data_IF_257181549103
#
_entry.id   IF_257181549103
#
_cell.length_a   1.000
_cell.length_b   1.000
_cell.length_c   1.000
_cell.angle_alpha   90.00
_cell.angle_beta   90.00
_cell.angle_gamma   90.00
#
_symmetry.space_group_name_H-M   'P 1'
#
loop_
_entity.id
_entity.type
_entity.pdbx_description
1 polymer ?
#
# COMPACT_ATOMS: atom_id res chain seq x y z
N UNK A 1 -11.02 -19.98 -13.75
CA UNK A 1 -9.46 -19.71 -12.78
C UNK A 1 -9.83 -18.60 -12.84
N UNK A 2 -9.19 -18.08 -11.35
CA UNK A 2 -9.12 -17.00 -11.00
C UNK A 2 -7.83 -16.64 -11.33
N UNK A 3 -7.34 -15.00 -11.87
CA UNK A 3 -6.30 -14.37 -11.80
C UNK A 3 -5.81 -13.51 -10.83
N UNK A 4 -4.75 -13.52 -10.40
CA UNK A 4 -4.66 -13.12 -9.03
C UNK A 4 -3.20 -11.92 -9.58
N UNK A 5 -3.08 -10.60 -8.98
CA UNK A 5 -2.58 -9.60 -9.79
C UNK A 5 -2.64 -8.27 -8.31
N UNK A 6 -1.66 -7.75 -7.70
CA UNK A 6 -1.10 -7.03 -6.66
C UNK A 6 -1.06 -5.63 -6.81
N UNK A 7 -1.13 -5.31 -5.29
CA UNK A 7 -0.98 -3.56 -5.10
C UNK A 7 -0.24 -3.68 -3.98
N UNK A 8 0.84 -3.34 -4.40
CA UNK A 8 2.22 -2.78 -3.45
C UNK A 8 2.58 -1.05 -3.22
N UNK A 9 1.67 -0.57 -3.37
CA UNK A 9 1.73 1.07 -3.67
C UNK A 9 2.45 1.59 -2.11
N UNK A 10 2.99 2.73 -2.21
CA UNK A 10 3.21 3.42 -1.05
C UNK A 10 2.18 4.05 0.15
N UNK A 11 2.69 4.14 1.51
CA UNK A 11 1.21 4.25 2.11
C UNK A 11 1.46 5.89 1.92
N UNK A 12 -0.30 6.21 1.89
CA UNK A 12 -0.86 7.34 1.73
C UNK A 12 -0.75 7.93 0.20
N UNK A 13 -0.79 7.00 -0.84
CA UNK A 13 -0.21 7.46 -2.38
C UNK A 13 -1.71 7.38 -2.72
N UNK A 14 -2.65 6.92 -2.37
CA UNK A 14 -4.14 6.81 -3.31
C UNK A 14 -4.47 5.33 -3.30
N UNK A 15 -3.76 4.25 -2.67
CA UNK A 15 -4.38 2.92 -2.84
C UNK A 15 -5.66 3.03 -2.43
N UNK A 16 -5.95 3.46 -1.52
CA UNK A 16 -7.92 3.10 -1.34
C UNK A 16 -8.72 3.65 -2.22
N UNK A 17 -8.04 5.08 -2.77
CA UNK A 17 -9.21 5.51 -4.00
C UNK A 17 -8.77 4.79 -5.26
N UNK A 18 -7.57 4.05 -5.30
CA UNK A 18 -7.38 3.35 -6.33
C UNK A 18 -8.72 2.22 -6.29
N UNK A 19 -8.40 1.76 -5.56
CA UNK A 19 -8.99 -0.25 -4.58
C UNK A 19 -10.63 0.27 -5.19
N UNK A 20 -11.14 1.88 -4.51
CA UNK A 20 -12.43 1.91 -4.28
C UNK A 20 -12.54 1.75 -5.95
N UNK A 21 -12.28 2.79 -6.85
CA UNK A 21 -12.48 2.50 -7.75
C UNK A 21 -12.59 1.23 -8.61
N UNK A 22 -11.70 0.77 -8.31
CA UNK A 22 -11.29 -0.41 -9.07
C UNK A 22 -12.42 -1.62 -8.69
N UNK A 23 -12.96 -1.52 -7.48
CA UNK A 23 -13.63 -2.10 -7.07
C UNK A 23 -15.87 -2.24 -8.09
N UNK A 24 -15.61 -0.71 -8.39
CA UNK A 24 -16.69 -0.40 -9.22
C UNK A 24 -16.85 -1.94 -10.25
N UNK A 25 -16.02 -2.49 -11.10
CA UNK A 25 -16.26 -3.56 -11.51
C UNK A 25 -16.30 -4.84 -11.11
N UNK A 26 -17.82 -5.34 -11.87
CA UNK A 26 -18.17 -6.56 -10.88
C UNK A 26 -17.34 -7.80 -11.49
N UNK A 27 -16.45 -7.73 -12.00
CA UNK A 27 -15.40 -8.89 -12.50
C UNK A 27 -14.26 -8.87 -11.83
N UNK A 28 -13.55 -7.92 -11.27
CA UNK A 28 -12.74 -7.20 -10.51
C UNK A 28 -12.80 -6.74 -9.02
N UNK A 29 -11.92 -7.75 -8.00
CA UNK A 29 -12.28 -7.04 -6.44
C UNK A 29 -10.54 -6.72 -5.93
N UNK A 30 -10.41 -5.79 -5.33
CA UNK A 30 -9.19 -5.34 -4.70
C UNK A 30 -9.21 -5.65 -3.26
N UNK A 31 -8.66 -6.27 -2.76
CA UNK A 31 -8.50 -6.43 -0.83
C UNK A 31 -7.85 -5.23 -0.08
N UNK A 32 -8.40 -4.83 0.43
CA UNK A 32 -7.96 -3.62 1.52
C UNK A 32 -6.74 -4.11 2.02
N UNK A 33 -6.88 -4.95 3.12
CA UNK A 33 -5.38 -6.02 3.43
C UNK A 33 -5.60 -7.32 3.53
N UNK A 34 -4.98 -8.08 3.02
CA UNK A 34 -4.89 -9.15 3.40
C UNK A 34 -4.08 -9.85 4.08
N UNK A 35 -4.17 -11.19 5.13
CA UNK A 35 -2.97 -11.65 5.57
C UNK A 35 -2.22 -12.64 4.58
N UNK A 36 -2.60 -13.01 3.33
CA UNK A 36 -2.11 -13.51 2.45
C UNK A 36 -0.61 -13.45 2.51
N UNK A 37 -0.15 -12.36 2.13
CA UNK A 37 1.84 -12.37 2.45
C UNK A 37 2.41 -12.98 3.95
N UNK A 38 1.73 -12.88 4.77
CA UNK A 38 1.83 -13.17 5.86
C UNK A 38 1.59 -14.45 6.32
N UNK A 39 0.78 -15.39 5.70
CA UNK A 39 0.59 -16.62 5.73
C UNK A 39 1.23 -17.69 4.88
N UNK A 40 1.49 -16.83 3.90
CA UNK A 40 2.04 -17.84 2.63
C UNK A 40 3.83 -17.68 3.25
N UNK A 41 4.02 -16.51 3.79
CA UNK A 41 5.68 -16.29 4.32
C UNK A 41 5.75 -17.59 5.51
N UNK A 42 4.89 -17.24 6.52
CA UNK A 42 5.00 -18.12 8.05
C UNK A 42 4.84 -19.85 7.60
N UNK A 43 4.18 -20.43 6.22
CA UNK A 43 3.75 -21.08 6.08
C UNK A 43 5.10 -21.80 4.72
N UNK A 44 5.66 -21.54 4.28
CA UNK A 44 7.06 -21.38 3.68
C UNK A 44 8.02 -21.85 5.14
N UNK A 45 7.97 -20.80 5.51
CA UNK A 45 9.40 -21.34 6.90
C UNK A 45 9.31 -22.13 7.43
N UNK A 46 8.28 -23.02 8.01
CA UNK A 46 8.17 -24.27 8.28
C UNK A 46 9.03 -25.15 8.06
N UNK A 47 9.83 -25.27 6.53
CA UNK A 47 10.40 -26.15 6.51
C UNK A 47 12.07 -25.67 6.90
N UNK A 48 12.26 -24.78 8.09
CA UNK A 48 13.06 -24.82 8.78
C UNK A 48 13.52 -24.60 9.77
N UNK A 49 12.06 -25.26 9.94
CA UNK A 49 12.00 -25.88 11.94
C UNK A 49 12.78 -27.42 12.05
N UNK A 50 12.48 -27.72 12.97
CA UNK A 50 13.63 -28.90 13.70
C UNK A 50 12.26 -30.01 12.97
N UNK A 51 10.96 -30.17 13.40
CA UNK A 51 9.86 -30.56 12.77
C UNK A 51 9.80 -31.39 11.42
N UNK A 52 9.98 -29.99 10.58
CA UNK A 52 9.97 -30.54 9.17
C UNK A 52 10.62 -31.58 9.02
N UNK A 53 12.36 -30.74 9.43
CA UNK A 53 13.48 -31.65 8.89
C UNK A 53 13.29 -33.32 9.35
N UNK A 54 12.26 -33.22 10.12
CA UNK A 54 12.51 -35.18 10.96
C UNK A 54 11.34 -35.52 9.52
N UNK A 55 10.45 -34.94 9.16
CA UNK A 55 9.67 -35.69 7.98
C UNK A 55 9.76 -34.29 7.29
N UNK A 56 10.73 -34.03 5.89
CA UNK A 56 10.73 -33.35 4.88
C UNK A 56 10.21 -33.02 4.13
N UNK A 57 8.71 -33.66 3.68
CA UNK A 57 7.31 -33.24 2.59
C UNK A 57 7.68 -32.32 2.06
N UNK A 58 8.46 -31.93 1.01
CA UNK A 58 8.44 -30.82 0.78
C UNK A 58 7.51 -30.80 -0.72
N UNK A 59 6.84 -32.02 -1.03
CA UNK A 59 5.94 -31.70 -2.04
C UNK A 59 4.18 -31.30 -1.59
N UNK A 60 4.16 -31.62 -0.27
CA UNK A 60 2.96 -31.45 0.61
C UNK A 60 3.11 -29.48 0.74
N UNK A 61 3.97 -29.49 1.43
CA UNK A 61 4.47 -28.07 1.51
C UNK A 61 4.07 -27.49 0.38
N UNK A 62 4.47 -27.29 -0.75
CA UNK A 62 4.92 -26.61 -1.70
C UNK A 62 3.17 -27.01 -2.37
N UNK A 63 2.68 -27.80 -2.60
CA UNK A 63 0.84 -27.94 -2.90
C UNK A 63 0.70 -27.35 -1.71
N UNK A 64 0.50 -26.75 -0.59
CA UNK A 64 -0.16 -25.74 0.55
C UNK A 64 -0.19 -24.55 -0.13
N UNK A 65 1.17 -24.27 -0.40
CA UNK A 65 2.13 -22.81 -0.15
C UNK A 65 1.06 -22.59 -1.82
N UNK A 66 1.38 -23.20 -3.06
CA UNK A 66 0.74 -22.70 -4.47
C UNK A 66 -0.74 -22.80 -4.17
N UNK A 67 -1.61 -23.53 -3.49
CA UNK A 67 -2.59 -23.43 -3.36
C UNK A 67 -3.91 -22.23 -2.76
N UNK A 68 -2.70 -21.61 -1.97
CA UNK A 68 -2.95 -20.73 -0.84
C UNK A 68 -4.04 -19.41 -1.58
N UNK A 69 -3.25 -18.93 -3.15
CA UNK A 69 -4.30 -17.84 -3.43
C UNK A 69 -5.94 -18.12 -3.90
N UNK A 70 -5.88 -19.57 -4.45
CA UNK A 70 -7.44 -19.99 -4.72
C UNK A 70 -8.31 -20.06 -3.16
N UNK A 71 -7.40 -20.77 -2.20
CA UNK A 71 -8.04 -21.19 -1.27
C UNK A 71 -8.51 -19.83 -0.13
N UNK A 72 -7.63 -18.77 0.27
CA UNK A 72 -7.89 -17.63 -0.18
C UNK A 72 -9.22 -16.90 -0.22
N UNK A 73 -9.10 -16.40 -1.85
CA UNK A 73 -10.12 -16.24 -2.74
C UNK A 73 -11.24 -16.62 -2.92
N UNK A 74 -11.19 -18.07 -2.53
CA UNK A 74 -12.06 -19.12 -2.83
C UNK A 74 -13.74 -18.14 -2.91
N UNK A 75 -14.15 -17.48 -1.99
CA UNK A 75 -15.48 -17.45 -1.67
C UNK A 75 -15.74 -15.70 -2.17
N UNK A 76 -14.81 -15.33 -3.09
CA UNK A 76 -14.86 -14.34 -3.43
C UNK A 76 -14.95 -14.27 -5.13
N UNK A 77 -16.44 -13.46 -5.51
CA UNK A 77 -16.96 -13.88 -6.37
C UNK A 77 -16.37 -12.49 -7.68
N UNK A 78 -15.44 -13.02 -8.03
CA UNK A 78 -14.64 -12.11 -8.99
C UNK A 78 -14.00 -12.93 -10.18
N UNK A 79 -13.34 -12.80 -11.47
CA UNK A 79 -12.39 -12.93 -12.23
C UNK A 79 -10.98 -12.87 -11.78
N UNK A 80 -10.97 -11.58 -11.97
CA UNK A 80 -9.35 -10.94 -11.01
C UNK A 80 -9.75 -10.67 -9.87
N UNK A 81 -8.68 -10.70 -9.43
CA UNK A 81 -7.95 -10.57 -7.82
C UNK A 81 -7.01 -9.72 -7.69
N UNK A 82 -7.26 -8.23 -7.28
CA UNK A 82 -5.84 -7.62 -6.96
C UNK A 82 -5.41 -7.99 -5.56
N UNK A 83 -4.58 -8.19 -4.99
CA UNK A 83 -4.30 -8.40 -3.29
C UNK A 83 -3.62 -7.45 -3.10
N UNK A 84 -3.51 -6.37 -1.88
CA UNK A 84 -2.67 -5.68 -1.62
C UNK A 84 -2.20 -6.08 -0.61
N UNK A 85 -0.80 -5.79 -0.71
CA UNK A 85 0.43 -6.20 0.02
C UNK A 85 1.75 -6.02 -0.27
N UNK A 86 2.96 -6.00 0.68
CA UNK A 86 4.61 -5.88 0.17
C UNK A 86 4.88 -6.68 -1.25
N UNK A 87 3.88 -6.64 -1.58
CA UNK A 87 4.41 -7.80 -2.55
C UNK A 87 5.59 -7.65 -3.66
N UNK A 88 6.71 -6.12 -3.50
CA UNK A 88 7.38 -6.21 -4.63
C UNK A 88 8.72 -6.70 -3.81
N UNK A 89 8.80 -7.06 -2.72
CA UNK A 89 10.31 -7.38 -1.82
C UNK A 89 10.58 -8.47 -2.41
N UNK A 90 12.00 -8.88 -2.48
CA UNK A 90 12.46 -10.26 -3.16
C UNK A 90 12.30 -11.19 -2.74
N UNK A 91 11.37 -11.87 -1.08
CA UNK A 91 11.20 -12.96 -1.17
C UNK A 91 9.89 -13.07 -1.75
N UNK A 92 8.74 -12.02 -1.80
CA UNK A 92 7.76 -11.55 -2.45
C UNK A 92 7.67 -12.41 -3.51
N UNK A 93 8.79 -11.63 -4.41
CA UNK A 93 8.99 -11.97 -6.18
C UNK A 93 9.19 -13.40 -6.07
N UNK A 94 9.80 -13.66 -5.21
CA UNK A 94 10.04 -15.15 -6.09
C UNK A 94 9.23 -16.05 -5.64
N UNK A 95 8.59 -16.09 -4.31
CA UNK A 95 7.44 -16.62 -4.73
C UNK A 95 5.94 -16.86 -5.37
N UNK A 96 6.23 -15.14 -5.81
CA UNK A 96 5.12 -15.40 -7.23
C UNK A 96 6.28 -15.91 -8.66
N UNK A 97 7.16 -15.81 -8.35
CA UNK A 97 7.66 -16.78 -9.52
C UNK A 97 7.81 -18.18 -9.39
N UNK A 98 7.92 -18.44 -8.43
CA UNK A 98 8.08 -20.30 -7.90
C UNK A 98 5.85 -20.81 -8.17
N UNK A 99 5.01 -19.61 -7.57
CA UNK A 99 4.00 -20.19 -7.16
C UNK A 99 2.82 -20.07 -8.33
N UNK A 100 3.11 -18.52 -8.44
CA UNK A 100 2.04 -18.11 -9.46
C UNK A 100 1.62 -18.30 -10.58
N UNK A 101 0.34 -18.59 -10.95
CA UNK A 101 -0.58 -19.32 -11.87
C UNK A 101 -0.65 -18.80 -13.49
N UNK A 102 -0.17 -17.18 -12.76
CA UNK A 102 -0.67 -16.26 -14.30
C UNK A 102 0.83 -15.56 -14.14
N UNK A 103 0.87 -14.83 -15.34
CA UNK A 103 1.71 -13.66 -15.31
C UNK A 103 1.69 -12.83 -14.13
N UNK A 104 3.47 -12.39 -13.38
CA UNK A 104 3.20 -11.58 -12.46
C UNK A 104 3.35 -10.26 -12.54
N UNK A 105 2.14 -9.29 -12.36
CA UNK A 105 1.43 -7.73 -12.83
C UNK A 105 1.72 -7.27 -11.11
N UNK A 106 2.57 -6.06 -11.25
CA UNK A 106 2.14 -5.79 -9.51
C UNK A 106 2.19 -3.94 -9.80
N UNK A 107 0.85 -3.43 -9.62
CA UNK A 107 0.62 -1.96 -9.87
C UNK A 107 1.12 -1.28 -8.20
N UNK A 108 2.04 -0.09 -8.52
CA UNK A 108 2.79 0.60 -7.27
C UNK A 108 1.77 1.94 -7.60
N UNK A 109 1.17 2.40 -6.40
CA UNK A 109 0.96 3.85 -6.57
C UNK A 109 2.25 4.60 -5.88
N UNK A 110 3.23 5.70 -6.08
CA UNK A 110 3.38 6.39 -6.16
C UNK A 110 3.07 7.89 -5.24
N UNK A 111 3.69 8.54 -4.54
CA UNK A 111 3.59 10.04 -4.41
C UNK A 111 5.39 10.47 -3.75
N UNK A 112 5.04 11.72 -3.83
CA UNK A 112 5.81 12.75 -3.42
C UNK A 112 6.24 12.49 -2.02
N UNK A 113 7.35 11.90 -1.03
CA UNK A 113 7.69 11.72 -0.36
C UNK A 113 7.25 12.65 1.08
N UNK A 114 7.93 13.95 1.27
CA UNK A 114 7.10 14.91 1.97
C UNK A 114 5.79 15.10 1.78
N UNK A 115 4.97 15.33 0.78
CA UNK A 115 3.42 14.66 0.58
C UNK A 115 2.44 13.53 1.23
N UNK A 116 3.56 12.41 1.35
CA UNK A 116 3.61 11.80 2.18
C UNK A 116 3.48 11.45 3.90
N UNK A 117 4.46 12.47 4.00
CA UNK A 117 4.75 12.63 6.07
C UNK A 117 4.06 13.61 6.02
N UNK A 118 3.76 15.07 5.49
CA UNK A 118 2.43 15.49 5.43
C UNK A 118 0.99 14.68 5.56
N UNK A 119 1.07 14.17 5.07
CA UNK A 119 -0.44 13.53 4.86
C UNK A 119 -0.92 12.22 5.88
N UNK A 120 0.55 11.83 6.43
CA UNK A 120 0.83 10.82 7.54
C UNK A 120 0.50 12.08 9.15
N UNK A 121 0.86 13.14 8.97
CA UNK A 121 1.05 14.32 10.39
C UNK A 121 -0.67 14.89 10.07
N UNK A 122 -1.52 14.85 8.87
CA UNK A 122 -2.27 15.33 8.75
C UNK A 122 -3.61 14.33 9.55
N UNK A 123 -3.15 13.34 9.86
CA UNK A 123 -4.40 12.05 10.17
C UNK A 123 -3.80 12.02 11.43
N UNK A 124 -2.69 12.35 12.16
CA UNK A 124 -2.49 12.17 13.58
C UNK A 124 -3.42 12.19 14.44
N UNK A 125 -4.22 11.34 15.11
CA UNK A 125 -5.24 11.62 16.20
C UNK A 125 -4.77 12.66 17.11
N UNK A 126 -5.65 13.41 18.07
CA UNK A 126 -5.12 14.84 18.63
C UNK A 126 -4.77 14.07 19.96
N UNK A 127 -4.69 12.84 20.39
CA UNK A 127 -4.58 12.54 21.85
C UNK A 127 -3.14 12.19 21.30
N UNK A 128 -2.71 11.36 20.47
CA UNK A 128 -0.92 11.02 20.10
C UNK A 128 -0.47 12.46 19.97
N UNK A 129 -0.63 13.17 19.22
CA UNK A 129 -0.08 15.03 19.13
C UNK A 129 -0.01 15.06 20.31
N UNK A 130 -0.86 15.22 20.97
CA UNK A 130 -1.12 15.66 22.99
C UNK A 130 -0.26 15.21 23.89
N UNK A 131 0.47 13.88 23.45
CA UNK A 131 1.03 12.86 24.25
C UNK A 131 2.32 13.33 23.65
N UNK A 132 2.78 13.31 22.68
CA UNK A 132 4.15 13.84 22.08
C UNK A 132 4.22 15.38 22.58
N UNK A 133 3.59 15.82 22.66
CA UNK A 133 3.84 17.49 23.12
C UNK A 133 4.00 17.68 24.32
N UNK A 134 3.62 16.56 25.33
CA UNK A 134 3.99 16.88 26.69
C UNK A 134 5.34 15.92 26.71
N UNK A 135 5.83 15.55 26.02
CA UNK A 135 7.12 14.74 26.27
C UNK A 135 8.07 15.43 25.42
N UNK A 136 7.47 16.13 24.80
CA UNK A 136 8.92 17.24 24.23
C UNK A 136 8.74 18.73 24.98
N UNK A 137 7.87 19.38 25.41
CA UNK A 137 7.87 20.60 26.29
C UNK A 137 8.82 20.62 27.60
N UNK A 138 9.04 18.83 27.73
CA UNK A 138 9.44 18.89 29.19
C UNK A 138 11.24 18.84 29.23
N UNK A 139 11.33 19.70 28.42
CA UNK A 139 13.29 20.58 29.09
C UNK A 139 13.56 20.90 27.92
N UNK A 140 13.25 21.66 26.93
CA UNK A 140 14.01 22.01 26.05
C UNK A 140 13.39 23.37 25.27
N UNK A 141 14.15 24.35 25.48
CA UNK A 141 13.82 26.20 24.90
C UNK A 141 14.09 26.05 23.35
N UNK A 142 13.14 25.97 22.38
CA UNK A 142 13.52 25.90 20.97
C UNK A 142 13.12 27.23 20.23
N UNK A 143 13.86 27.78 19.05
CA UNK A 143 13.51 28.91 18.51
C UNK A 143 11.80 28.64 17.83
N UNK A 144 11.12 29.81 17.57
CA UNK A 144 9.81 29.96 17.31
C UNK A 144 9.66 28.87 15.99
N UNK A 145 10.57 28.95 15.04
CA UNK A 145 11.04 28.18 13.77
C UNK A 145 11.08 26.64 14.25
N UNK A 146 11.26 26.38 15.04
CA UNK A 146 11.42 25.12 14.98
C UNK A 146 10.29 24.23 15.87
N UNK A 147 9.86 23.30 15.21
CA UNK A 147 8.30 22.44 15.37
C UNK A 147 8.99 21.09 15.67
N UNK A 148 9.55 21.02 17.37
CA UNK A 148 10.02 19.55 17.30
C UNK A 148 8.96 18.22 17.24
N UNK A 149 7.85 18.52 18.12
CA UNK A 149 6.78 17.76 17.58
C UNK A 149 6.15 16.99 16.59
N UNK A 150 6.50 17.99 15.46
CA UNK A 150 6.73 17.69 13.96
C UNK A 150 7.47 17.22 13.52
N UNK A 151 8.27 17.10 14.41
CA UNK A 151 9.65 16.01 13.53
C UNK A 151 9.53 14.83 14.28
N UNK A 152 9.24 14.79 15.42
CA UNK A 152 9.13 13.75 15.97
C UNK A 152 8.05 12.78 15.16
N UNK A 153 7.15 13.07 14.86
CA UNK A 153 6.05 12.46 13.85
C UNK A 153 7.18 12.37 12.84
N UNK A 154 7.92 13.05 11.89
CA UNK A 154 8.47 12.62 10.43
C UNK A 154 9.68 11.67 10.99
N UNK A 155 10.22 11.50 11.71
CA UNK A 155 11.18 10.15 12.41
C UNK A 155 10.68 9.09 12.26
N UNK A 156 9.26 8.97 13.22
CA UNK A 156 8.66 8.04 13.57
C UNK A 156 8.38 7.46 12.17
N UNK A 157 7.40 8.45 11.25
CA UNK A 157 7.29 7.94 9.82
C UNK A 157 8.18 7.06 9.03
N UNK A 158 8.98 7.67 9.10
CA UNK A 158 10.52 7.78 8.61
C UNK A 158 11.20 6.86 9.00
N UNK A 159 11.01 6.06 10.22
CA UNK A 159 12.17 5.41 11.22
C UNK A 159 12.27 4.26 9.86
N UNK A 160 13.22 3.61 10.49
CA UNK A 160 13.82 2.18 9.98
C UNK A 160 12.71 1.01 10.40
N UNK A 161 12.34 0.40 8.78
CA UNK A 161 11.29 -0.64 9.21
C UNK A 161 10.32 -0.27 9.91
N UNK A 162 9.96 0.85 9.64
CA UNK A 162 8.33 1.51 9.16
C UNK A 162 7.51 1.00 8.14
N UNK A 163 6.38 1.49 8.65
CA UNK A 163 5.74 1.20 7.16
C UNK A 163 5.77 1.94 5.56
N UNK A 164 6.51 3.03 6.20
CA UNK A 164 7.00 4.04 4.92
C UNK A 164 8.58 3.33 4.45
N UNK A 165 9.64 3.05 4.86
CA UNK A 165 10.62 2.21 4.77
C UNK A 165 10.38 1.04 4.16
N UNK A 166 9.31 0.00 4.81
CA UNK A 166 9.14 -1.25 4.07
C UNK A 166 8.41 -0.96 2.64
N UNK A 167 7.74 -0.29 2.66
CA UNK A 167 7.48 -0.41 0.83
C UNK A 167 8.29 0.47 0.09
N UNK A 168 9.12 1.26 0.37
CA UNK A 168 10.36 1.74 -0.29
C UNK A 168 11.69 1.08 -0.49
N UNK A 169 11.11 -0.21 0.62
CA UNK A 169 12.16 -1.13 0.27
C UNK A 169 11.78 -2.07 -1.23
N UNK A 170 10.36 -2.24 -0.64
CA UNK A 170 9.17 -3.41 -1.63
C UNK A 170 9.49 -2.66 -3.18
N UNK A 171 9.66 -1.05 -3.60
CA UNK A 171 9.10 -0.30 -4.57
C UNK A 171 10.82 -0.55 -5.08
N UNK A 172 12.13 -0.59 -4.30
CA UNK A 172 13.36 -0.13 -4.85
C UNK A 172 13.48 -1.36 -5.54
N UNK A 173 13.13 -2.43 -4.75
CA UNK A 173 13.05 -3.83 -5.53
C UNK A 173 12.51 -4.23 -6.87
N UNK A 174 11.19 -3.25 -6.82
CA UNK A 174 10.14 -3.73 -8.05
C UNK A 174 11.32 -2.49 -9.61
N UNK A 175 11.89 -1.49 -8.63
CA UNK A 175 12.70 -1.00 -9.26
C UNK A 175 13.81 -1.54 -10.10
N UNK A 176 14.44 -2.54 -9.55
CA UNK A 176 15.76 -3.38 -10.55
C UNK A 176 15.19 -3.74 -11.97
N UNK A 177 16.12 -3.58 -12.33
CA UNK A 177 16.11 -3.80 -14.11
C UNK A 177 15.38 -4.98 -13.97
N UNK A 178 15.56 -6.09 -13.42
CA UNK A 178 15.24 -7.83 -13.75
C UNK A 178 13.68 -7.33 -13.29
N UNK A 179 13.28 -6.83 -12.39
CA UNK A 179 12.04 -6.91 -11.99
C UNK A 179 11.18 -5.83 -12.64
N UNK A 180 11.53 -4.82 -13.42
CA UNK A 180 10.39 -3.71 -14.32
C UNK A 180 9.39 -4.23 -14.96
N UNK A 181 9.95 -5.51 -15.40
CA UNK A 181 8.79 -6.29 -15.98
C UNK A 181 7.23 -6.31 -15.67
N UNK A 182 7.54 -6.66 -14.32
CA UNK A 182 6.16 -7.06 -13.11
C UNK A 182 5.87 -5.47 -12.64
N UNK A 183 6.08 -4.36 -13.04
CA UNK A 183 5.86 -2.97 -12.62
C UNK A 183 4.80 -2.18 -13.18
N UNK A 184 4.04 -1.56 -12.60
CA UNK A 184 3.15 -0.43 -13.24
C UNK A 184 3.29 0.58 -12.53
N UNK A 185 3.65 1.54 -12.65
CA UNK A 185 3.46 3.09 -11.31
C UNK A 185 2.50 4.08 -11.81
N UNK A 186 1.87 4.20 -10.72
CA UNK A 186 1.18 5.00 -10.94
C UNK A 186 1.05 6.13 -10.00
N UNK A 187 1.49 7.31 -10.17
CA UNK A 187 1.47 8.59 -9.60
C UNK A 187 0.21 9.22 -8.85
N UNK A 188 0.17 9.62 -7.86
CA UNK A 188 -0.82 9.82 -7.12
C UNK A 188 -1.67 11.39 -7.53
N UNK A 189 -0.71 12.55 -8.11
CA UNK A 189 -0.64 13.44 -9.06
C UNK A 189 -2.00 12.90 -9.82
N UNK A 190 -1.48 12.14 -10.73
CA UNK A 190 -2.12 11.30 -12.46
C UNK A 190 -3.61 11.08 -11.89
N UNK A 191 -3.33 10.06 -11.09
CA UNK A 191 -4.84 9.12 -10.33
C UNK A 191 -5.84 10.97 -10.09
N UNK A 192 -5.29 11.72 -9.54
CA UNK A 192 -6.23 12.67 -9.01
C UNK A 192 -6.71 13.65 -9.72
N UNK A 193 -6.09 13.91 -11.50
CA UNK A 193 -6.11 15.32 -12.71
C UNK A 193 -7.12 14.19 -13.57
N UNK A 194 -6.19 12.88 -13.57
CA UNK A 194 -6.74 12.31 -15.03
C UNK A 194 -6.96 10.79 -14.78
N UNK A 195 -8.00 10.31 -14.05
CA UNK A 195 -8.48 8.74 -13.44
C UNK A 195 -8.77 8.52 -14.39
N UNK A 196 -9.66 8.91 -15.35
CA UNK A 196 -9.69 7.52 -16.80
C UNK A 196 -8.88 7.26 -17.03
N UNK A 197 -7.77 8.23 -17.83
CA UNK A 197 -6.43 8.14 -18.23
C UNK A 197 -5.80 6.76 -17.74
N UNK A 198 -5.59 7.04 -16.26
CA UNK A 198 -4.63 6.40 -15.06
C UNK A 198 -5.32 4.96 -15.11
N UNK A 199 -6.66 4.95 -15.07
CA UNK A 199 -6.63 3.86 -14.64
C UNK A 199 -7.36 2.77 -15.87
N UNK A 200 -7.39 3.42 -17.09
CA UNK A 200 -7.23 2.59 -18.93
C UNK A 200 -5.64 2.06 -18.52
N UNK A 201 -4.85 2.63 -18.50
CA UNK A 201 -3.52 2.63 -18.49
C UNK A 201 -3.75 0.90 -17.55
N UNK A 202 -4.30 1.26 -16.19
CA UNK A 202 -3.99 -0.08 -15.42
C UNK A 202 -4.70 -1.52 -16.20
N UNK A 203 -5.67 -1.36 -16.74
CA UNK A 203 -6.32 -2.17 -16.93
C UNK A 203 -5.45 -2.80 -18.64
N UNK A 204 -4.86 -2.07 -19.33
CA UNK A 204 -3.76 -2.51 -20.51
C UNK A 204 -2.78 -2.63 -20.00
N UNK A 205 -2.00 -2.54 -18.39
CA UNK A 205 -1.32 -3.29 -17.80
C UNK A 205 -1.71 -4.68 -17.21
N UNK A 206 -2.78 -4.73 -17.12
CA UNK A 206 -3.03 -6.27 -16.11
C UNK A 206 -3.69 -6.95 -17.31
N UNK A 207 -3.97 -6.51 -18.67
CA UNK A 207 -4.10 -7.35 -19.42
C UNK A 207 -5.83 -7.99 -19.60
N UNK A 208 -6.86 -6.86 -19.03
CA UNK A 208 -7.89 -7.50 -18.63
C UNK A 208 -9.28 -6.39 -19.45
N UNK A 209 -10.26 -7.05 -19.92
CA UNK A 209 -11.19 -5.70 -20.09
C UNK A 209 -11.63 -4.22 -19.38
N UNK A 210 -11.63 -3.57 -20.19
CA UNK A 210 -11.70 -1.97 -19.68
C UNK A 210 -13.28 -2.41 -18.89
N UNK A 211 -13.38 -1.31 -17.93
CA UNK A 211 -14.94 -1.34 -17.62
C UNK A 211 -14.76 0.22 -17.28
N UNK A 212 -16.35 0.66 -17.51
CA UNK A 212 -16.51 2.06 -17.29
C UNK A 212 -17.08 2.71 -16.15
N UNK A 213 -16.21 3.23 -15.65
CA UNK A 213 -15.69 3.79 -14.63
C UNK A 213 -16.67 4.91 -13.92
N UNK A 214 -17.41 5.48 -12.63
CA UNK A 214 -18.40 6.66 -12.38
C UNK A 214 -17.41 7.06 -11.77
N UNK A 215 -16.46 8.13 -11.69
CA UNK A 215 -15.90 8.75 -11.44
C UNK A 215 -16.24 10.11 -10.14
N UNK A 216 -17.80 10.34 -10.73
CA UNK A 216 -18.24 11.37 -9.87
C UNK A 216 -19.77 10.89 -9.15
N UNK A 217 -19.28 9.06 -8.73
CA UNK A 217 -20.10 8.64 -7.73
C UNK A 217 -19.40 7.72 -7.10
N UNK A 218 -18.16 7.91 -6.41
CA UNK A 218 -17.36 7.22 -5.65
C UNK A 218 -18.00 6.73 -4.50
N UNK A 219 -18.35 5.29 -4.16
CA UNK A 219 -18.67 4.77 -2.95
C UNK A 219 -17.74 4.57 -1.77
N UNK A 220 -18.10 4.45 -0.52
CA UNK A 220 -17.14 4.24 0.35
C UNK A 220 -16.61 2.63 0.32
N UNK A 221 -15.25 2.47 0.86
CA UNK A 221 -14.39 1.05 0.32
C UNK A 221 -15.00 0.04 0.90
N UNK A 222 -15.51 -0.90 -0.18
CA UNK A 222 -16.69 -2.31 0.58
C UNK A 222 -16.12 -3.43 -0.41
N UNK A 223 -15.75 -4.46 -0.07
CA UNK A 223 -15.53 -5.61 -0.64
C UNK A 223 -16.34 -6.57 -0.44
N UNK A 224 -16.64 -7.58 -1.26
CA UNK A 224 -17.11 -8.86 -0.88
C UNK A 224 -18.05 -8.41 0.88
N UNK A 225 -19.00 -7.65 0.89
CA UNK A 225 -19.76 -7.40 2.17
C UNK A 225 -18.97 -6.82 3.37
N UNK A 226 -17.41 -7.04 3.19
CA UNK A 226 -16.70 -6.51 4.17
C UNK A 226 -16.23 -4.78 3.98
N UNK A 227 -16.41 -4.08 5.11
CA UNK A 227 -16.16 -2.51 4.89
C UNK A 227 -14.76 -2.34 5.84
N UNK A 228 -13.89 -1.30 5.48
CA UNK A 228 -12.71 -0.66 5.69
C UNK A 228 -13.02 -0.54 7.46
N UNK A 229 -12.21 -0.92 8.56
CA UNK A 229 -12.95 -0.20 10.13
C UNK A 229 -11.77 0.43 10.92
N UNK A 230 -11.31 1.60 10.43
CA UNK A 230 -10.43 2.18 11.31
C UNK A 230 -10.61 2.04 12.75
N UNK A 231 -11.33 2.57 13.01
CA UNK A 231 -12.25 3.25 14.39
C UNK A 231 -11.53 2.11 15.92
N UNK A 232 -11.59 0.87 15.08
CA UNK A 232 -10.94 -0.22 15.86
C UNK A 232 -9.35 0.20 16.34
N UNK A 233 -8.78 0.92 15.47
CA UNK A 233 -7.04 1.05 15.21
C UNK A 233 -6.77 2.42 15.63
N UNK A 234 -7.62 3.52 15.51
CA UNK A 234 -7.22 4.95 15.24
C UNK A 234 -8.08 6.04 15.83
N UNK A 235 -9.32 5.59 16.42
CA UNK A 235 -10.40 6.46 16.84
C UNK A 235 -11.56 6.85 15.88
N UNK A 236 -10.74 7.32 14.50
CA UNK A 236 -11.30 7.76 13.48
C UNK A 236 -11.04 7.22 12.38
N UNK A 237 -11.98 7.46 11.36
CA UNK A 237 -11.58 6.52 10.16
C UNK A 237 -11.01 7.41 9.20
N UNK A 238 -9.48 7.04 8.71
CA UNK A 238 -8.69 7.96 8.35
C UNK A 238 -8.49 7.46 6.73
N UNK A 239 -9.60 6.31 6.39
CA UNK A 239 -9.57 5.52 5.18
C UNK A 239 -10.95 5.72 4.49
N UNK A 240 -12.13 7.13 4.98
CA UNK A 240 -13.10 7.50 4.06
C UNK A 240 -12.60 8.35 3.26
N UNK A 241 -13.40 7.75 2.23
CA UNK A 241 -13.46 8.21 0.71
C UNK A 241 -14.54 9.13 0.21
N UNK A 242 -14.20 10.16 -0.43
CA UNK A 242 -15.26 11.12 -0.54
C UNK A 242 -15.91 10.50 -1.91
N UNK A 243 -16.78 10.94 -1.94
CA UNK A 243 -17.72 10.73 -3.29
C UNK A 243 -17.19 11.17 -4.36
N UNK A 244 -16.20 11.74 -4.60
CA UNK A 244 -15.93 12.71 -5.56
C UNK A 244 -14.17 13.01 -5.29
N UNK A 245 -13.43 12.39 -6.14
CA UNK A 245 -12.05 12.51 -6.32
C UNK A 245 -11.24 14.40 -6.23
N UNK A 246 -11.17 14.40 -5.20
CA UNK A 246 -10.69 15.51 -4.27
C UNK A 246 -8.92 15.88 -4.30
N UNK A 247 -8.79 17.24 -4.13
CA UNK A 247 -7.32 17.07 -4.10
C UNK A 247 -7.57 17.72 -2.04
N UNK A 248 -5.92 17.46 -1.94
CA UNK A 248 -6.06 17.29 -0.28
C UNK A 248 -6.57 18.69 -0.14
N UNK A 249 -7.34 18.81 1.32
CA UNK A 249 -7.64 20.76 1.65
C UNK A 249 -6.88 20.82 2.40
N UNK A 250 -5.06 20.76 2.39
CA UNK A 250 -4.30 21.62 3.13
C UNK A 250 -2.96 21.42 2.31
N UNK A 251 -2.02 22.38 2.08
CA UNK A 251 -0.66 22.18 1.70
C UNK A 251 0.26 21.72 2.37
N UNK A 252 1.33 21.26 1.75
CA UNK A 252 2.31 20.57 2.90
C UNK A 252 2.90 21.19 3.25
N UNK A 253 3.55 22.63 2.92
CA UNK A 253 4.01 24.17 3.88
C UNK A 253 3.16 24.28 4.87
N UNK A 254 2.52 24.16 4.86
CA UNK A 254 1.27 24.61 6.01
C UNK A 254 1.29 23.26 6.97
N UNK A 255 2.05 22.82 7.18
CA UNK A 255 2.02 20.85 7.51
C UNK A 255 3.42 20.79 7.95
N UNK A 256 4.34 20.91 7.47
CA UNK A 256 5.68 20.73 7.77
C UNK A 256 6.55 22.32 7.25
N UNK A 257 7.17 22.39 8.48
CA UNK A 257 8.48 23.55 8.33
C UNK A 257 9.42 23.17 6.99
N UNK A 258 9.75 24.66 6.36
CA UNK A 258 10.79 24.57 5.61
C UNK A 258 12.01 23.56 5.59
N UNK A 259 12.50 23.38 6.45
CA UNK A 259 14.20 22.27 6.82
C UNK A 259 13.57 21.17 6.85
N UNK A 260 12.26 20.56 7.30
CA UNK A 260 12.01 19.24 7.07
C UNK A 260 11.53 18.99 5.73
N UNK A 261 10.93 19.79 4.78
CA UNK A 261 10.58 19.84 3.39
C UNK A 261 11.94 19.19 2.92
N UNK A 262 12.76 20.19 3.04
CA UNK A 262 14.31 20.03 2.48
C UNK A 262 14.64 18.68 2.76
N UNK A 263 14.65 18.11 3.89
CA UNK A 263 15.29 16.88 4.97
C UNK A 263 14.96 16.33 4.02
N UNK A 264 13.45 15.41 3.62
CA UNK A 264 12.77 14.70 2.60
C UNK A 264 12.89 15.23 1.13
N UNK A 265 12.95 16.32 0.78
CA UNK A 265 12.53 16.24 -0.41
C UNK A 265 13.61 15.66 -1.56
N UNK A 266 13.71 14.90 -2.87
CA UNK A 266 14.51 14.04 -3.87
C UNK A 266 14.61 13.00 -3.12
N UNK A 267 13.44 12.59 -2.65
CA UNK A 267 13.97 10.85 -2.22
C UNK A 267 13.60 10.05 -3.33
N UNK A 268 12.81 10.40 -4.51
CA UNK A 268 11.82 9.81 -5.40
C UNK A 268 12.53 9.30 -6.33
N UNK A 269 13.41 7.95 -6.37
CA UNK A 269 14.45 7.34 -7.00
C UNK A 269 13.72 6.57 -8.22
N UNK A 270 12.51 6.14 -7.90
CA UNK A 270 11.45 5.76 -9.23
C UNK A 270 11.13 6.34 -10.14
N UNK A 271 11.45 7.70 -10.33
CA UNK A 271 11.69 8.97 -11.32
C UNK A 271 13.01 9.15 -11.71
N UNK A 272 13.86 8.52 -11.50
CA UNK A 272 15.18 8.92 -12.05
C UNK A 272 15.30 8.03 -13.91
#
# INVERSE_FOLDING_TARGET
MKKYFFLAGLPRSGNTLLSTILNQNPDLKVSSNSFLTEHIFDTYHLRLTEKYQNFPDIRSLDSLVSSCFDAYYQNWDAKYIIDRGPWGTPFNIELLEEYLKNDIKIICTXRDIVEIIASFINTVPDFLREQLNIQVRQGLRFSDDYKPEVEXFCDFITHPMGQLDHSLFSLGNLCKKENQKYLHLIEYKDLIKSPKRTIHKVYDFLDIPHYNHNFNDIQQFSVNGLKYNDRMVFKNNIHEVKNTIQQPNYKTKDILPQYLIDRYSKREFWRN
#
